data_IF_546888769844
#
_entry.id   IF_546888769844
#
_cell.length_a   1.000
_cell.length_b   1.000
_cell.length_c   1.000
_cell.angle_alpha   90.00
_cell.angle_beta   90.00
_cell.angle_gamma   90.00
#
_symmetry.space_group_name_H-M   'P 1'
#
loop_
_entity.id
_entity.type
_entity.pdbx_description
1 polymer ?
#
# COMPACT_ATOMS: atom_id res chain seq x y z
N UNK A 1 -16.27 42.04 -39.04
CA UNK A 1 -16.90 40.73 -39.49
C UNK A 1 -17.35 40.97 -37.77
N UNK A 2 -18.76 40.70 -37.35
CA UNK A 2 -19.46 41.02 -35.88
C UNK A 2 -19.18 39.50 -35.92
N UNK A 3 -19.02 39.84 -33.86
CA UNK A 3 -18.57 38.22 -33.51
C UNK A 3 -19.87 37.49 -33.70
N UNK A 4 -21.14 38.12 -33.51
CA UNK A 4 -22.21 37.41 -33.93
C UNK A 4 -22.51 36.68 -35.28
N UNK A 5 -21.84 36.89 -36.35
CA UNK A 5 -21.49 36.19 -37.88
C UNK A 5 -20.67 35.23 -37.30
N UNK A 6 -19.75 34.21 -36.43
CA UNK A 6 -18.71 33.72 -36.57
C UNK A 6 -19.91 32.25 -36.06
N UNK A 7 -20.47 32.05 -35.32
CA UNK A 7 -21.61 31.28 -34.72
C UNK A 7 -22.75 31.16 -35.67
N UNK A 8 -22.24 30.35 -36.71
CA UNK A 8 -23.15 29.48 -37.40
C UNK A 8 -23.68 28.13 -36.77
N UNK A 9 -24.98 28.05 -37.08
CA UNK A 9 -25.47 26.43 -36.56
C UNK A 9 -24.13 25.30 -36.66
N UNK A 10 -23.15 25.28 -37.37
CA UNK A 10 -22.61 24.16 -37.69
C UNK A 10 -21.23 24.15 -36.75
N UNK A 11 -20.79 25.72 -35.97
CA UNK A 11 -20.17 25.82 -34.97
C UNK A 11 -21.03 25.49 -33.70
N UNK A 12 -21.65 25.95 -33.46
CA UNK A 12 -22.97 25.25 -31.99
C UNK A 12 -23.01 23.99 -32.21
N UNK A 13 -23.50 22.95 -33.05
CA UNK A 13 -23.38 21.70 -33.21
C UNK A 13 -22.14 21.51 -32.64
N UNK A 14 -20.89 22.02 -33.62
CA UNK A 14 -19.89 21.53 -33.01
C UNK A 14 -18.98 21.26 -31.42
N UNK A 15 -19.36 22.76 -31.02
CA UNK A 15 -19.13 23.28 -29.74
C UNK A 15 -20.65 22.03 -28.94
N UNK A 16 -21.37 22.13 -29.14
CA UNK A 16 -22.16 20.79 -28.12
C UNK A 16 -22.05 19.03 -28.11
N UNK A 17 -21.56 19.12 -29.18
CA UNK A 17 -20.99 17.91 -29.30
C UNK A 17 -19.52 17.65 -28.43
N UNK A 18 -18.67 18.71 -28.47
CA UNK A 18 -17.77 18.70 -27.87
C UNK A 18 -18.04 18.99 -26.43
N UNK A 19 -18.88 19.64 -25.81
CA UNK A 19 -19.65 19.26 -24.17
C UNK A 19 -20.05 17.82 -24.16
N UNK A 20 -20.91 17.43 -24.72
CA UNK A 20 -21.60 16.60 -25.30
C UNK A 20 -20.33 15.21 -24.73
N UNK A 21 -19.24 15.14 -25.94
CA UNK A 21 -17.70 14.40 -25.40
C UNK A 21 -17.21 14.60 -24.54
N UNK A 22 -16.70 15.45 -23.71
CA UNK A 22 -16.51 15.90 -22.70
C UNK A 22 -17.14 15.22 -21.50
N UNK A 23 -18.72 15.61 -21.62
CA UNK A 23 -19.35 15.04 -20.33
C UNK A 23 -19.54 13.47 -20.50
N UNK A 24 -19.36 13.13 -21.61
CA UNK A 24 -19.26 10.97 -21.82
C UNK A 24 -17.78 10.85 -21.15
N UNK A 25 -17.04 11.54 -21.37
CA UNK A 25 -15.33 11.50 -21.17
C UNK A 25 -15.32 11.67 -19.45
N UNK A 26 -16.04 12.36 -18.55
CA UNK A 26 -16.57 12.48 -17.53
C UNK A 26 -17.31 11.65 -17.22
N UNK A 27 -18.38 11.05 -17.42
CA UNK A 27 -18.87 10.28 -17.44
C UNK A 27 -18.50 8.70 -17.07
N UNK A 28 -17.50 8.89 -18.00
CA UNK A 28 -16.73 7.57 -18.13
C UNK A 28 -15.78 7.67 -16.85
N UNK A 29 -15.02 8.43 -16.46
CA UNK A 29 -13.95 8.55 -15.47
C UNK A 29 -14.60 8.15 -14.18
N UNK A 30 -15.90 9.04 -13.83
CA UNK A 30 -16.95 8.76 -12.88
C UNK A 30 -17.05 7.12 -12.34
N UNK A 31 -17.95 6.18 -13.99
CA UNK A 31 -17.81 5.27 -13.61
C UNK A 31 -16.61 4.12 -13.66
N UNK A 32 -15.65 5.01 -14.55
CA UNK A 32 -14.12 4.26 -13.83
C UNK A 32 -13.79 4.40 -13.02
N UNK A 33 -13.95 5.21 -12.00
CA UNK A 33 -13.91 5.78 -10.33
C UNK A 33 -15.08 4.91 -10.48
N UNK A 34 -16.19 4.15 -10.45
CA UNK A 34 -17.27 3.66 -9.68
C UNK A 34 -16.82 2.07 -9.47
N UNK A 35 -16.63 1.78 -10.80
CA UNK A 35 -16.06 0.29 -11.02
C UNK A 35 -14.69 -0.10 -10.23
N UNK A 36 -13.45 0.19 -10.07
CA UNK A 36 -12.49 -0.12 -9.41
C UNK A 36 -13.02 0.49 -7.75
N UNK A 37 -12.64 -0.65 -6.92
CA UNK A 37 -13.33 -0.28 -5.15
C UNK A 37 -11.96 0.89 -5.12
N UNK A 38 -12.32 1.67 -4.49
CA UNK A 38 -11.80 3.00 -4.06
C UNK A 38 -10.66 1.97 -3.12
N UNK A 39 -9.03 2.08 -3.55
CA UNK A 39 -8.15 1.58 -3.04
C UNK A 39 -8.38 2.33 -1.39
N UNK A 40 -8.29 1.49 -0.34
CA UNK A 40 -8.46 1.70 1.13
C UNK A 40 -7.53 2.27 1.53
N UNK A 41 -6.96 3.35 1.43
CA UNK A 41 -5.20 3.85 1.87
C UNK A 41 -5.49 3.81 3.25
N UNK A 42 -6.41 3.62 4.13
CA UNK A 42 -6.87 4.07 5.46
C UNK A 42 -5.79 2.62 6.39
N UNK A 43 -6.04 1.17 5.75
CA UNK A 43 -4.68 0.45 6.09
C UNK A 43 -3.33 1.03 6.56
N UNK A 44 -2.67 1.36 4.94
CA UNK A 44 -1.01 1.98 5.14
C UNK A 44 -0.99 3.34 6.14
N UNK A 45 -2.16 4.27 5.91
CA UNK A 45 -2.35 5.28 6.73
C UNK A 45 -2.63 4.96 8.53
N UNK A 46 -3.30 4.37 8.69
CA UNK A 46 -3.24 3.70 10.41
C UNK A 46 -1.77 2.91 10.60
N UNK A 47 -1.13 2.12 9.51
CA UNK A 47 0.10 1.65 9.88
C UNK A 47 1.22 2.41 10.40
N UNK A 48 1.03 3.64 9.16
CA UNK A 48 1.98 4.80 9.87
C UNK A 48 1.72 5.50 11.26
N UNK A 49 0.71 5.79 11.14
CA UNK A 49 -0.34 6.31 12.71
C UNK A 49 0.40 5.90 14.09
N UNK A 50 -0.02 4.71 13.55
CA UNK A 50 0.65 3.44 14.93
C UNK A 50 2.23 3.69 14.73
N UNK A 51 3.02 3.69 14.04
CA UNK A 51 4.51 3.50 13.85
C UNK A 51 5.31 5.01 14.44
N UNK A 52 4.42 6.11 14.10
CA UNK A 52 4.88 7.52 14.52
C UNK A 52 4.60 7.73 16.13
N UNK A 53 3.72 6.66 16.98
CA UNK A 53 3.02 6.34 18.01
C UNK A 53 4.31 5.62 19.01
N UNK A 54 5.70 5.29 17.84
CA UNK A 54 6.42 4.69 18.97
C UNK A 54 7.83 5.26 18.96
N UNK A 55 8.97 5.06 19.85
CA UNK A 55 9.79 5.13 19.86
C UNK A 55 10.96 4.82 18.78
N UNK A 56 10.49 4.77 17.46
CA UNK A 56 11.54 4.03 16.76
C UNK A 56 12.64 5.40 16.13
N UNK A 57 13.81 4.68 16.09
CA UNK A 57 14.55 5.58 15.69
C UNK A 57 15.28 4.66 14.12
N UNK A 58 15.60 5.72 13.20
CA UNK A 58 16.12 5.10 11.97
C UNK A 58 17.26 6.11 11.46
N UNK A 59 17.77 5.08 10.73
CA UNK A 59 19.25 6.10 10.44
C UNK A 59 18.82 6.63 8.82
N UNK A 60 19.39 8.13 8.75
CA UNK A 60 18.99 9.00 8.09
C UNK A 60 20.71 9.30 7.13
N UNK A 61 20.24 10.19 6.53
CA UNK A 61 21.94 10.97 6.06
C UNK A 61 21.54 12.45 6.25
N UNK A 62 22.48 12.82 7.42
CA UNK A 62 22.56 14.10 8.07
C UNK A 62 23.38 14.96 6.90
N UNK A 63 23.26 16.62 7.03
CA UNK A 63 23.28 17.22 6.09
C UNK A 63 25.19 17.53 6.15
N UNK A 64 25.73 16.59 6.42
CA UNK A 64 27.41 16.88 6.94
C UNK A 64 27.92 15.28 5.70
N UNK A 65 26.31 14.65 4.89
CA UNK A 65 26.55 13.44 4.58
C UNK A 65 26.80 11.96 5.24
N UNK A 66 26.79 12.21 6.58
CA UNK A 66 26.71 10.97 7.42
C UNK A 66 25.81 10.43 7.67
N UNK A 67 25.32 8.91 8.31
CA UNK A 67 24.37 8.64 9.11
C UNK A 67 23.76 9.03 10.27
N UNK A 68 23.25 9.57 10.61
CA UNK A 68 22.08 10.93 11.75
C UNK A 68 21.25 9.29 12.10
N UNK A 69 20.79 8.83 13.34
CA UNK A 69 19.84 8.06 14.31
C UNK A 69 19.09 9.80 14.20
N UNK A 70 17.72 9.50 13.54
CA UNK A 70 16.77 10.13 13.92
C UNK A 70 15.16 9.47 14.23
N UNK A 71 14.46 10.08 14.77
CA UNK A 71 12.99 9.61 15.09
C UNK A 71 12.02 9.38 14.69
N UNK A 72 11.34 8.09 13.61
CA UNK A 72 10.61 8.15 12.83
C UNK A 72 9.47 9.06 12.22
N UNK A 73 9.08 9.33 14.06
CA UNK A 73 7.76 10.75 14.46
C UNK A 73 8.32 11.89 13.43
N UNK A 74 9.40 12.11 13.46
CA UNK A 74 9.71 13.22 12.76
C UNK A 74 10.26 13.52 11.30
N UNK A 75 10.27 12.13 10.96
CA UNK A 75 10.25 12.18 9.34
C UNK A 75 9.22 11.65 8.36
N UNK A 76 8.36 11.22 9.09
CA UNK A 76 7.01 11.28 8.83
C UNK A 76 6.04 11.82 8.27
N UNK A 77 5.50 12.12 7.65
CA UNK A 77 4.52 13.19 7.69
C UNK A 77 3.23 12.75 6.54
N UNK A 78 2.18 12.63 7.11
CA UNK A 78 0.80 12.12 6.71
C UNK A 78 -0.19 13.30 6.32
N UNK A 79 -0.40 13.57 4.74
CA UNK A 79 -1.15 14.79 4.70
C UNK A 79 -1.94 14.26 3.25
N UNK A 80 -3.37 14.71 2.96
CA UNK A 80 -4.18 13.82 2.15
C UNK A 80 -3.95 12.70 1.13
N UNK A 81 -4.03 11.73 2.05
CA UNK A 81 -3.64 10.22 1.94
C UNK A 81 -2.30 9.82 1.34
N UNK A 82 -1.54 11.11 1.44
CA UNK A 82 -0.09 11.22 0.94
C UNK A 82 1.13 10.66 2.48
N UNK A 83 1.78 9.51 2.28
CA UNK A 83 3.07 9.49 3.62
C UNK A 83 4.02 9.99 2.74
N UNK A 84 4.51 10.56 3.59
CA UNK A 84 6.16 11.26 3.05
C UNK A 84 7.10 10.65 3.95
N UNK A 85 8.25 9.96 3.77
CA UNK A 85 9.13 9.44 4.42
C UNK A 85 11.06 10.41 4.22
N UNK A 86 11.07 10.84 5.15
CA UNK A 86 12.16 11.87 4.76
C UNK A 86 13.15 11.21 5.23
N UNK A 87 14.21 10.99 4.34
CA UNK A 87 15.41 10.27 4.73
C UNK A 87 16.71 11.16 4.46
N UNK A 88 17.02 12.43 4.08
CA UNK A 88 17.54 13.47 3.83
C UNK A 88 17.02 14.63 5.03
N UNK A 89 17.72 14.82 5.76
CA UNK A 89 17.40 16.05 6.84
C UNK A 89 17.94 17.31 6.12
N UNK A 90 17.77 17.78 4.83
CA UNK A 90 18.42 18.82 3.90
C UNK A 90 16.96 19.73 4.95
N UNK A 91 17.38 21.25 4.95
CA UNK A 91 16.02 22.36 4.64
C UNK A 91 15.68 22.44 3.85
N UNK A 92 16.45 22.33 2.36
CA UNK A 92 16.43 22.44 1.22
C UNK A 92 15.51 21.72 0.29
N UNK A 93 14.46 21.96 0.00
CA UNK A 93 13.23 21.10 -0.42
C UNK A 93 14.32 20.34 -2.08
N UNK A 94 15.02 21.25 -2.93
CA UNK A 94 15.90 20.79 -3.67
C UNK A 94 16.78 20.10 -3.09
N UNK A 95 17.04 19.53 -2.44
CA UNK A 95 18.08 18.98 -1.53
C UNK A 95 17.43 17.86 -0.93
N UNK A 96 16.12 18.13 -0.47
CA UNK A 96 15.84 16.39 -0.23
C UNK A 96 15.37 15.26 -0.58
N UNK A 97 15.92 14.00 -0.19
CA UNK A 97 15.72 12.88 -0.43
C UNK A 97 14.31 12.19 0.52
N UNK A 98 13.10 12.02 -0.18
CA UNK A 98 12.37 11.27 0.54
C UNK A 98 11.37 9.99 -0.21
N UNK A 99 10.62 9.49 0.74
CA UNK A 99 10.23 8.57 -0.16
C UNK A 99 8.59 8.87 0.21
N UNK A 100 7.68 8.71 -0.83
CA UNK A 100 6.64 9.54 -1.23
C UNK A 100 5.60 7.79 -1.48
N UNK A 101 4.72 7.56 -0.65
CA UNK A 101 4.12 6.73 -0.22
C UNK A 101 2.15 7.20 -0.95
N UNK A 102 1.55 7.24 -1.78
CA UNK A 102 0.76 7.69 -2.63
C UNK A 102 -0.29 7.18 -3.67
N UNK A 103 -1.60 7.21 -3.16
CA UNK A 103 -2.14 6.77 -4.28
C UNK A 103 -2.33 7.02 -5.85
N UNK A 104 -1.97 6.15 -6.76
CA UNK A 104 -2.26 6.66 -7.98
C UNK A 104 -3.40 6.06 -8.78
N UNK A 105 -4.06 7.07 -9.10
CA UNK A 105 -5.52 7.41 -8.98
C UNK A 105 -5.54 6.82 -10.52
N UNK A 106 -4.88 7.32 -12.24
CA UNK A 106 -5.25 7.10 -13.24
C UNK A 106 -4.79 5.13 -13.53
N UNK A 107 -3.91 4.99 -12.71
CA UNK A 107 -3.27 3.33 -12.03
C UNK A 107 -4.84 2.20 -11.01
N UNK A 108 -5.29 3.02 -10.45
CA UNK A 108 -6.14 2.52 -9.33
C UNK A 108 -5.11 1.55 -8.46
N UNK A 109 -3.74 1.80 -7.70
CA UNK A 109 -2.81 1.45 -7.31
C UNK A 109 -2.01 2.22 -6.33
N UNK A 110 -1.79 1.75 -5.29
CA UNK A 110 -0.74 2.70 -4.72
C UNK A 110 0.57 2.81 -5.11
N UNK A 111 1.38 3.74 -5.00
CA UNK A 111 2.25 3.66 -5.08
C UNK A 111 3.55 4.55 -4.70
N UNK A 112 4.59 3.87 -4.42
CA UNK A 112 6.11 4.25 -3.40
C UNK A 112 6.89 4.80 -4.44
N UNK A 113 7.17 5.68 -4.38
CA UNK A 113 8.21 6.66 -5.05
C UNK A 113 9.46 7.51 -4.53
N UNK A 114 10.67 7.55 -5.19
CA UNK A 114 12.14 7.92 -4.45
C UNK A 114 11.87 9.42 -4.93
N UNK A 115 11.96 10.75 -4.33
CA UNK A 115 11.62 11.61 -5.06
C UNK A 115 13.60 12.39 -4.06
N UNK A 116 14.38 12.88 -5.22
CA UNK A 116 15.24 13.27 -4.70
C UNK A 116 15.91 14.73 -5.57
N UNK A 117 15.32 15.74 -4.86
CA UNK A 117 15.83 16.87 -5.65
C UNK A 117 14.24 17.50 -6.40
N UNK A 118 14.67 18.44 -7.27
CA UNK A 118 13.59 18.57 -8.16
C UNK A 118 12.74 17.43 -8.80
N UNK A 119 11.30 17.91 -9.02
CA UNK A 119 10.30 16.84 -9.49
C UNK A 119 10.76 15.94 -10.34
N UNK A 120 11.54 16.00 -10.88
CA UNK A 120 11.96 15.58 -12.44
C UNK A 120 12.55 14.81 -12.12
N UNK A 121 13.55 13.85 -11.11
CA UNK A 121 13.97 12.84 -10.68
C UNK A 121 13.70 11.87 -9.73
N UNK A 122 11.74 11.80 -10.48
CA UNK A 122 11.34 11.03 -9.46
C UNK A 122 11.35 9.73 -9.89
N UNK A 123 11.56 8.34 -9.16
CA UNK A 123 12.19 7.21 -9.33
C UNK A 123 11.35 6.05 -9.14
N UNK A 124 10.07 5.83 -9.43
CA UNK A 124 8.84 4.81 -9.46
C UNK A 124 9.58 3.08 -8.54
N UNK A 125 9.67 3.21 -7.01
CA UNK A 125 10.21 2.14 -6.77
C UNK A 125 9.49 0.85 -6.64
N UNK A 126 8.12 1.15 -6.45
CA UNK A 126 6.88 -0.35 -6.31
C UNK A 126 5.76 0.48 -6.72
N UNK A 127 4.68 -0.58 -7.17
CA UNK A 127 3.49 -0.46 -7.67
C UNK A 127 2.46 -1.51 -7.19
N UNK A 128 1.42 -1.31 -7.00
CA UNK A 128 0.52 -2.28 -6.78
C UNK A 128 -0.90 -2.50 -6.07
N UNK A 129 -2.08 -3.13 -6.85
CA UNK A 129 -3.30 -3.12 -5.87
C UNK A 129 -3.45 -3.54 -4.70
N UNK A 130 -2.24 -5.05 -4.09
CA UNK A 130 -2.43 -5.59 -2.98
C UNK A 130 -1.57 -4.16 -1.80
N UNK A 131 -2.33 -3.77 -1.13
CA UNK A 131 -2.06 -3.09 0.14
C UNK A 131 -1.05 -3.99 0.83
N UNK A 132 -1.44 -4.92 1.34
CA UNK A 132 -0.18 -5.82 2.01
C UNK A 132 1.09 -5.96 1.43
N UNK A 133 1.24 -6.17 0.06
CA UNK A 133 2.39 -6.07 -0.37
C UNK A 133 3.45 -5.00 -0.37
N UNK A 134 2.19 -3.79 -0.32
CA UNK A 134 2.68 -2.50 0.11
C UNK A 134 3.67 -2.22 1.72
N UNK A 135 2.43 -2.64 2.49
CA UNK A 135 3.05 -2.35 3.56
C UNK A 135 4.25 -3.44 4.12
N UNK A 136 4.18 -4.94 3.24
CA UNK A 136 5.56 -5.82 2.84
C UNK A 136 7.08 -4.99 2.82
N UNK A 137 7.07 -4.34 1.48
CA UNK A 137 8.17 -3.32 0.93
C UNK A 137 8.20 -2.24 2.04
N UNK A 138 7.57 -1.79 2.98
CA UNK A 138 7.63 -0.65 3.57
C UNK A 138 8.37 -0.96 4.66
N UNK A 139 7.71 -2.25 5.49
CA UNK A 139 8.06 -2.46 6.99
C UNK A 139 9.95 -3.57 6.65
N UNK A 140 10.35 -3.56 5.36
CA UNK A 140 11.36 -3.87 4.69
C UNK A 140 12.38 -3.01 4.85
N UNK A 141 11.67 -2.16 3.77
CA UNK A 141 12.45 -1.02 3.70
C UNK A 141 12.63 -0.16 4.72
N UNK A 142 11.97 -0.33 6.04
CA UNK A 142 12.23 0.25 7.93
C UNK A 142 12.91 -1.08 8.16
N UNK A 143 12.97 -1.72 8.58
CA UNK A 143 13.74 -2.73 9.51
C UNK A 143 15.56 -2.68 8.59
N UNK A 144 15.34 -2.18 7.58
CA UNK A 144 17.11 -1.68 6.99
C UNK A 144 17.25 -0.88 7.83
N UNK A 145 16.76 -0.05 8.21
CA UNK A 145 16.79 1.37 8.43
C UNK A 145 16.78 1.62 10.33
N UNK A 146 16.30 1.14 10.80
CA UNK A 146 16.22 1.32 12.01
C UNK A 146 17.68 1.26 12.63
N UNK A 147 17.45 1.95 14.03
CA UNK A 147 19.20 2.31 14.61
C UNK A 147 18.48 0.91 15.63
N UNK A 148 18.74 0.11 16.00
CA UNK A 148 18.41 -1.03 16.98
C UNK A 148 19.07 -0.73 18.40
N UNK A 149 20.27 -0.03 17.90
CA UNK A 149 20.87 0.38 19.53
C UNK A 149 20.54 1.80 20.23
N UNK A 150 19.79 2.46 19.53
CA UNK A 150 18.89 3.64 19.97
C UNK A 150 17.44 3.15 20.13
N UNK A 151 16.63 2.42 18.97
CA UNK A 151 15.40 1.94 19.09
C UNK A 151 14.88 1.03 20.24
N UNK A 152 14.29 1.47 21.14
CA UNK A 152 13.56 1.18 22.33
C UNK A 152 11.98 0.81 22.00
N UNK A 153 11.64 -0.65 21.39
CA UNK A 153 10.34 -0.97 20.95
C UNK A 153 9.55 -1.21 22.60
N UNK A 154 8.97 -0.04 22.72
CA UNK A 154 8.05 -0.19 24.62
C UNK A 154 7.27 -1.42 24.49
N UNK A 155 7.09 -2.04 23.09
CA UNK A 155 5.92 -3.14 22.88
C UNK A 155 7.11 -4.41 22.44
N UNK A 156 7.94 -5.01 22.39
CA UNK A 156 8.89 -6.43 22.32
C UNK A 156 7.96 -7.24 22.54
N UNK A 157 7.19 -7.26 23.91
CA UNK A 157 6.33 -8.21 24.53
C UNK A 157 5.13 -8.62 23.65
N UNK A 158 4.58 -7.25 22.90
CA UNK A 158 3.22 -7.44 21.95
C UNK A 158 3.87 -7.99 20.95
N UNK A 159 5.66 -7.69 20.59
CA UNK A 159 5.36 -8.90 19.00
C UNK A 159 5.93 -10.14 19.73
N UNK A 160 6.38 -10.93 20.85
CA UNK A 160 6.27 -11.73 21.33
C UNK A 160 5.07 -12.36 21.06
N UNK A 161 4.17 -11.61 21.96
CA UNK A 161 2.30 -12.17 22.50
C UNK A 161 2.29 -12.42 21.29
N UNK A 162 2.68 -11.41 19.30
CA UNK A 162 1.82 -11.23 18.01
C UNK A 162 2.49 -12.68 17.32
N UNK A 163 3.99 -13.13 17.80
CA UNK A 163 4.54 -14.18 17.10
C UNK A 163 4.02 -15.66 18.02
N UNK A 164 3.76 -15.43 19.17
CA UNK A 164 3.09 -16.99 19.75
C UNK A 164 1.19 -16.97 19.10
N UNK A 165 1.20 -16.05 18.81
CA UNK A 165 0.20 -16.10 17.92
C UNK A 165 -0.67 -16.33 16.95
N UNK A 166 0.72 -15.86 16.20
CA UNK A 166 0.21 -16.36 14.72
C UNK A 166 1.16 -17.61 14.54
N UNK A 167 2.02 -18.38 15.38
CA UNK A 167 2.53 -19.83 15.59
C UNK A 167 1.17 -20.47 15.66
N UNK A 168 0.68 -20.42 17.06
CA UNK A 168 -0.57 -20.73 16.99
C UNK A 168 -1.69 -21.06 16.14
N UNK A 169 -2.00 -19.57 15.13
CA UNK A 169 -2.66 -19.90 13.73
C UNK A 169 -2.78 -20.58 12.75
N UNK A 170 -0.98 -21.07 12.67
CA UNK A 170 -0.36 -21.65 11.69
C UNK A 170 -0.31 -23.32 12.54
N UNK A 171 -0.30 -23.37 13.10
CA UNK A 171 -0.54 -24.77 14.33
C UNK A 171 -1.98 -24.86 13.71
N UNK A 172 -2.80 -24.30 14.58
CA UNK A 172 -4.20 -24.56 14.20
C UNK A 172 -4.61 -24.66 12.33
N UNK A 173 -4.33 -24.02 11.79
CA UNK A 173 -4.42 -24.66 10.02
C UNK A 173 -3.90 -26.04 9.18
N UNK A 174 -2.19 -26.02 10.35
CA UNK A 174 -2.28 -27.32 9.92
C UNK A 174 -3.01 -28.98 10.88
N UNK A 175 -3.40 -28.69 11.91
CA UNK A 175 -4.12 -29.51 12.67
C UNK A 175 -5.75 -29.37 11.78
N UNK A 176 -6.31 -28.78 11.44
CA UNK A 176 -7.38 -28.46 10.71
C UNK A 176 -7.16 -29.31 9.72
N UNK A 177 -6.38 -29.27 8.34
CA UNK A 177 -5.86 -29.99 7.59
C UNK A 177 -5.41 -31.28 7.53
N UNK A 178 -5.14 -31.40 8.81
CA UNK A 178 -4.74 -32.96 9.14
C UNK A 178 -5.99 -33.62 9.64
N UNK A 179 -7.21 -33.28 10.21
CA UNK A 179 -8.52 -33.80 10.93
C UNK A 179 -9.19 -33.66 9.32
N UNK A 180 -9.07 -32.74 8.39
CA UNK A 180 -9.56 -33.15 6.85
C UNK A 180 -9.05 -34.26 6.30
N UNK A 181 -8.37 -34.38 6.45
CA UNK A 181 -7.46 -35.64 5.56
C UNK A 181 -7.59 -36.92 6.38
N UNK A 182 -7.76 -37.16 7.81
CA UNK A 182 -8.10 -38.15 8.36
C UNK A 182 -9.22 -38.10 8.20
N UNK A 183 -9.95 -37.53 8.39
CA UNK A 183 -11.51 -37.53 8.00
C UNK A 183 -12.04 -38.01 6.59
N UNK A 184 -11.40 -37.76 5.48
CA UNK A 184 -11.25 -38.08 3.62
C UNK A 184 -10.73 -39.75 4.31
N UNK A 185 -9.47 -39.60 4.93
CA UNK A 185 -9.27 -40.93 4.83
C UNK A 185 -9.92 -42.79 5.55
N UNK A 186 -10.90 -41.82 6.47
CA UNK A 186 -11.58 -42.42 7.15
C UNK A 186 -12.73 -42.97 6.33
N UNK A 187 -12.93 -41.82 5.49
CA UNK A 187 -14.33 -42.30 4.64
C UNK A 187 -13.73 -43.24 3.39
N UNK A 188 -12.60 -43.06 3.01
CA UNK A 188 -12.23 -44.05 2.16
C UNK A 188 -12.11 -45.56 2.12
N UNK A 189 -11.88 -45.54 3.30
CA UNK A 189 -11.48 -47.02 4.27
C UNK A 189 -12.92 -47.56 4.42
N UNK A 190 -13.67 -46.91 5.26
CA UNK A 190 -15.16 -47.17 5.54
C UNK A 190 -15.88 -47.85 4.02
N UNK A 191 -15.69 -47.12 2.80
CA UNK A 191 -16.35 -47.14 1.71
C UNK A 191 -15.61 -48.86 0.96
N UNK A 192 -14.43 -49.20 1.64
CA UNK A 192 -13.89 -50.31 0.84
C UNK A 192 -14.46 -51.85 1.47
N UNK A 193 -14.17 -51.24 2.66
CA UNK A 193 -15.03 -52.52 3.83
C UNK A 193 -16.97 -52.71 3.50
N UNK A 194 -17.93 -51.92 2.76
CA UNK A 194 -18.86 -52.36 2.50
C UNK A 194 -19.04 -53.09 1.01
N UNK A 195 -17.79 -52.82 0.36
CA UNK A 195 -18.36 -53.67 -0.67
C UNK A 195 -18.01 -55.08 -0.85
N UNK A 196 -17.14 -55.13 -0.11
CA UNK A 196 -16.80 -56.78 0.31
C UNK A 196 -18.00 -57.79 0.68
N UNK A 197 -18.74 -56.87 1.53
CA UNK A 197 -20.03 -57.73 2.01
C UNK A 197 -20.85 -57.96 0.95
N UNK A 198 -21.35 -57.65 -0.24
CA UNK A 198 -22.04 -57.17 -1.30
C UNK A 198 -21.60 -58.76 -2.44
N UNK A 199 -20.40 -59.41 -2.52
CA UNK A 199 -20.24 -60.28 -3.33
C UNK A 199 -20.25 -61.55 -2.28
N UNK A 200 -21.06 -62.14 -2.01
CA UNK A 200 -21.37 -63.23 -1.63
C UNK A 200 -22.76 -64.15 -2.21
#
# INVERSE_FOLDING_TARGET
>A
MKPEDMFSPAIDAFFERLIHREQAVRRMEMVAEAVHPRLDSTEIVHFFRILKGQNIFIQTIGLTGKLESNILSNVVYNFNDEIRLYYSQSLDDSMSGFIRVCPDIAQSVIAVDNIYGEPLSQLRLYQSPDQKAILKYMIRWLLKRIDWNKTRLDNIDLYHIFLERKQAEAEAEVARLQDEFAAHQAQLTGQSSKNKKQVR
#
